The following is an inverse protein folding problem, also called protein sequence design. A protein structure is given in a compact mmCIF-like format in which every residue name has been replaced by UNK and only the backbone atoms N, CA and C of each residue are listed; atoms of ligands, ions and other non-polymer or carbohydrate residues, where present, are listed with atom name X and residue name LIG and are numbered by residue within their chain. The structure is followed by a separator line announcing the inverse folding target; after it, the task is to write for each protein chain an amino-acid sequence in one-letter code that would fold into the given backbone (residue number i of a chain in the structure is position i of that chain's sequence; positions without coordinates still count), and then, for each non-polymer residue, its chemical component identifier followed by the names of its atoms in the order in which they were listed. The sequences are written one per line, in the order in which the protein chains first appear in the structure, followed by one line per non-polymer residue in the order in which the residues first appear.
data_IF_110201799732
#
_entry.id   IF_110201799732
#
_cell.length_a   1.000
_cell.length_b   1.000
_cell.length_c   1.000
_cell.angle_alpha   90.00
_cell.angle_beta   90.00
_cell.angle_gamma   90.00
#
_symmetry.space_group_name_H-M   'P 1'
#
loop_
_entity.id
_entity.type
_entity.pdbx_description
1 polymer ?
#
# COMPACT_ATOMS: atom_id res chain seq x y z
N UNK A 1 2.40 9.90 -1.01
CA UNK A 1 2.00 9.23 -2.45
C UNK A 1 0.80 8.83 -2.16
N UNK A 2 -0.41 8.51 -2.92
CA UNK A 2 -1.52 7.51 -2.88
C UNK A 2 -0.84 6.17 -3.19
N UNK A 3 -2.01 5.43 -2.69
CA UNK A 3 -1.94 3.64 -2.87
C UNK A 3 -2.09 3.26 -4.29
N UNK A 4 -2.86 4.09 -5.22
CA UNK A 4 -3.22 3.80 -6.39
C UNK A 4 -1.77 4.51 -7.27
N UNK A 5 -0.86 5.59 -6.65
CA UNK A 5 0.00 5.76 -8.02
C UNK A 5 1.29 4.79 -7.91
N UNK A 6 1.41 4.27 -6.30
CA UNK A 6 2.24 3.26 -6.14
C UNK A 6 1.74 1.51 -6.95
N UNK A 7 0.23 1.73 -6.65
CA UNK A 7 0.06 0.50 -7.45
C UNK A 7 0.19 0.45 -9.66
N UNK A 8 -0.01 1.84 -10.05
CA UNK A 8 0.13 2.12 -11.52
C UNK A 8 1.54 1.70 -11.50
N UNK A 9 2.44 2.62 -10.68
CA UNK A 9 4.06 2.30 -11.01
C UNK A 9 4.42 0.68 -10.86
N UNK A 10 4.32 0.19 -9.89
CA UNK A 10 4.22 -1.53 -10.08
C UNK A 10 3.59 -2.05 -11.27
N UNK A 11 2.69 -1.47 -11.44
CA UNK A 11 1.95 -2.35 -12.93
C UNK A 11 2.71 -2.15 -14.00
N UNK A 12 3.30 -0.94 -13.98
CA UNK A 12 4.43 -0.76 -15.36
C UNK A 12 5.47 -1.38 -15.32
N UNK A 13 6.16 -1.62 -14.56
CA UNK A 13 7.48 -2.08 -14.21
C UNK A 13 7.42 -3.65 -13.87
N UNK A 14 6.10 -3.84 -13.48
CA UNK A 14 5.82 -5.89 -14.01
C UNK A 14 5.77 -6.07 -15.21
N UNK A 15 5.22 -4.99 -15.87
CA UNK A 15 5.19 -5.10 -17.77
C UNK A 15 6.03 -5.27 -18.22
N UNK A 16 7.32 -4.53 -17.50
CA UNK A 16 8.84 -4.29 -18.44
C UNK A 16 9.92 -5.42 -18.07
N UNK A 17 9.44 -6.41 -17.00
CA UNK A 17 9.99 -7.24 -16.46
C UNK A 17 10.38 -6.85 -14.69
N UNK A 18 10.24 -6.98 -14.03
CA UNK A 18 10.55 -5.78 -12.80
C UNK A 18 11.71 -6.73 -12.16
N UNK A 19 12.62 -6.13 -11.74
CA UNK A 19 14.04 -7.08 -10.61
C UNK A 19 13.22 -6.70 -9.52
N UNK A 20 14.04 -7.79 -8.55
CA UNK A 20 14.27 -7.67 -7.11
C UNK A 20 14.24 -6.24 -6.01
N UNK A 21 15.11 -5.99 -6.74
CA UNK A 21 15.50 -4.40 -6.27
C UNK A 21 14.31 -3.40 -6.19
N UNK A 22 13.63 -3.31 -7.63
CA UNK A 22 12.43 -2.60 -7.68
C UNK A 22 10.71 -2.86 -6.85
N UNK A 23 11.29 -4.33 -6.71
CA UNK A 23 10.09 -4.87 -6.39
C UNK A 23 9.99 -4.68 -4.63
N UNK A 24 10.99 -4.76 -4.05
CA UNK A 24 11.27 -4.46 -2.69
C UNK A 24 11.35 -2.75 -2.70
N UNK A 25 12.35 -1.93 -3.33
CA UNK A 25 11.49 -0.72 -3.17
C UNK A 25 9.81 -0.05 -2.75
N UNK A 26 9.29 -0.88 -3.85
CA UNK A 26 7.31 -0.67 -4.03
C UNK A 26 7.65 -1.01 -2.89
N UNK A 27 7.46 -2.51 -2.53
CA UNK A 27 7.34 -3.20 -1.21
C UNK A 27 7.42 -2.21 -0.18
N UNK A 28 8.59 -1.72 -0.08
CA UNK A 28 8.91 -0.65 1.47
C UNK A 28 7.76 0.39 1.33
N UNK A 29 8.09 1.19 0.46
CA UNK A 29 6.92 1.98 -0.05
C UNK A 29 5.62 1.94 0.37
N UNK A 30 5.19 0.93 0.08
CA UNK A 30 3.39 0.14 0.08
C UNK A 30 3.76 0.03 1.79
N UNK A 31 4.56 -0.68 2.49
CA UNK A 31 4.56 -0.91 3.47
C UNK A 31 4.74 -0.12 4.78
N UNK A 32 5.57 1.15 4.57
CA UNK A 32 5.54 2.38 5.00
C UNK A 32 4.13 3.34 4.85
N UNK A 33 3.46 3.06 3.68
CA UNK A 33 2.36 4.04 3.66
C UNK A 33 0.78 3.23 4.31
N UNK A 34 0.85 1.65 4.43
CA UNK A 34 -0.08 1.36 4.87
C UNK A 34 -0.09 1.19 6.70
N UNK A 35 1.36 1.53 6.78
CA UNK A 35 1.68 1.53 8.67
C UNK A 35 1.11 3.10 8.99
N UNK A 36 1.50 3.62 7.99
CA UNK A 36 0.93 5.15 8.87
C UNK A 36 -0.43 5.17 8.62
N UNK A 37 -0.96 5.11 7.50
CA UNK A 37 -2.70 5.05 7.52
C UNK A 37 -3.14 3.95 8.77
N UNK A 38 -2.45 3.28 9.23
CA UNK A 38 -3.26 2.24 10.12
C UNK A 38 -2.83 2.98 11.95
N UNK A 39 -2.10 3.90 11.96
CA UNK A 39 -1.44 4.79 12.66
C UNK A 39 -2.36 5.97 12.84
N UNK A 40 -3.28 6.58 11.69
CA UNK A 40 -3.67 7.49 11.32
C UNK A 40 -5.37 7.04 12.03
N UNK A 41 -5.84 5.58 11.44
CA UNK A 41 -7.17 5.51 11.78
C UNK A 41 -7.28 5.14 13.13
N UNK A 42 -6.22 4.79 13.72
CA UNK A 42 -6.11 4.48 15.56
C UNK A 42 -6.78 5.70 16.10
N UNK A 43 -5.81 7.11 15.81
CA UNK A 43 -5.81 8.25 16.25
C UNK A 43 -7.40 8.93 16.14
N UNK A 44 -7.62 8.54 14.64
CA UNK A 44 -9.20 9.04 14.51
C UNK A 44 -10.16 8.19 15.05
N UNK A 45 -10.23 7.12 15.09
CA UNK A 45 -10.99 6.28 16.05
C UNK A 45 -11.26 6.73 17.55
N UNK A 46 -9.74 7.39 18.19
CA UNK A 46 -9.34 7.45 19.73
C UNK A 46 -10.25 9.37 19.31
N UNK A 47 -10.31 9.99 18.54
CA UNK A 47 -10.62 11.41 18.32
C UNK A 47 -12.22 11.50 18.47
N UNK A 48 -12.95 9.89 17.77
CA UNK A 48 -14.35 10.28 17.60
C UNK A 48 -14.38 10.65 16.44
N UNK A 49 -14.06 11.07 15.51
CA UNK A 49 -13.86 11.45 13.97
C UNK A 49 -14.87 10.95 13.07
N UNK A 50 -15.14 11.48 11.76
CA UNK A 50 -16.29 10.74 11.41
C UNK A 50 -15.94 9.65 10.57
N UNK A 51 -16.83 8.09 10.80
CA UNK A 51 -16.99 6.97 10.56
C UNK A 51 -15.95 6.83 8.54
N UNK A 52 -16.72 8.47 7.58
CA UNK A 52 -16.00 8.17 6.23
C UNK A 52 -14.61 8.42 6.17
N UNK A 53 -13.89 9.31 7.23
CA UNK A 53 -12.98 9.28 6.76
C UNK A 53 -12.20 8.10 7.61
N UNK A 54 -12.43 7.01 8.37
CA UNK A 54 -12.04 6.03 8.91
C UNK A 54 -12.09 5.18 7.65
N UNK A 55 -13.27 4.72 6.96
CA UNK A 55 -13.70 3.75 6.38
C UNK A 55 -13.07 3.91 4.68
N UNK A 56 -12.29 5.44 4.35
CA UNK A 56 -11.69 5.92 3.41
C UNK A 56 -10.24 5.10 3.69
N UNK A 57 -9.81 5.51 5.05
CA UNK A 57 -8.48 5.21 4.97
C UNK A 57 -7.88 3.33 5.58
N UNK A 58 -9.32 2.59 5.80
CA UNK A 58 -9.54 1.11 6.05
C UNK A 58 -9.28 0.66 4.16
N UNK A 59 -10.24 1.61 3.47
CA UNK A 59 -10.15 1.04 2.03
C UNK A 59 -8.38 1.36 1.48
N UNK A 60 -7.65 2.37 1.86
CA UNK A 60 -6.48 2.17 1.80
C UNK A 60 -5.58 1.59 2.07
N UNK A 61 -5.44 1.09 3.50
CA UNK A 61 -5.16 0.11 3.98
C UNK A 61 -5.49 -1.85 3.31
N UNK A 62 -6.30 -1.80 2.94
CA UNK A 62 -6.67 -3.04 2.19
C UNK A 62 -6.25 -2.58 0.81
N UNK A 63 -5.90 -2.35 0.57
CA UNK A 63 -5.78 -1.95 -1.43
C UNK A 63 -4.32 -2.02 -0.91
N UNK A 64 -3.42 -1.28 0.10
CA UNK A 64 -1.88 -1.43 0.24
C UNK A 64 -1.56 -3.19 0.39
N UNK A 65 -2.44 -3.43 1.41
CA UNK A 65 -2.29 -5.00 1.74
C UNK A 65 -2.45 -5.96 0.39
N UNK A 66 -3.46 -5.86 -0.22
CA UNK A 66 -3.07 -6.38 -0.86
C UNK A 66 -2.22 -6.52 -2.49
N UNK A 67 -1.60 -5.00 -2.28
CA UNK A 67 -0.49 -5.07 -3.15
C UNK A 67 0.65 -5.81 -2.32
N UNK A 68 0.88 -5.55 -1.16
CA UNK A 68 2.30 -6.50 -0.89
C UNK A 68 2.13 -7.96 -0.64
N UNK A 69 0.66 -8.38 -0.79
CA UNK A 69 0.69 -9.61 -1.22
C UNK A 69 1.30 -10.17 -2.96
N UNK A 70 0.72 -9.42 -3.31
CA UNK A 70 0.95 -9.64 -4.80
C UNK A 70 2.68 -9.18 -5.14
N UNK A 71 3.41 -8.75 -4.38
CA UNK A 71 4.70 -8.57 -4.34
C UNK A 71 5.67 -9.91 -4.09
N UNK A 72 4.95 -10.49 -2.57
CA UNK A 72 5.35 -11.18 -1.76
C UNK A 72 4.77 -12.48 -2.84
N UNK A 73 4.03 -12.70 -3.90
CA UNK A 73 4.27 -13.96 -4.53
C UNK A 73 4.86 -13.82 -5.96
N UNK A 74 5.37 -13.10 -6.25
CA UNK A 74 6.27 -12.53 -7.38
C UNK A 74 7.46 -13.46 -7.39
N UNK A 75 7.43 -14.95 -8.43
CA UNK A 75 8.46 -15.50 -8.24
C UNK A 75 9.80 -15.30 -9.34
N UNK A 76 10.44 -14.04 -8.63
CA UNK A 76 11.50 -13.23 -9.52
C UNK A 76 12.48 -14.80 -9.87
N UNK A 77 12.69 -14.77 -11.16
CA UNK A 77 13.73 -15.68 -11.55
C UNK A 77 15.15 -15.21 -11.75
#
# INVERSE_FOLDING_TARGET
MSCSALRHRFEEEKQKGITFERALEVYTDVEGSVSAHRVEVEELRRQGAALEEIRHLEAHIADGERLLDEIKSLNLS
#
